data_IF_518623330014
#
_entry.id   IF_518623330014
#
_cell.length_a   1.000
_cell.length_b   1.000
_cell.length_c   1.000
_cell.angle_alpha   90.00
_cell.angle_beta   90.00
_cell.angle_gamma   90.00
#
_symmetry.space_group_name_H-M   'P 1'
#
loop_
_entity.id
_entity.type
_entity.pdbx_description
1 polymer ?
#
# COMPACT_ATOMS: atom_id res chain seq x y z
N UNK A 1 13.58 20.31 2.30
CA UNK A 1 12.45 20.16 2.10
C UNK A 1 11.77 19.33 1.42
N UNK A 2 10.95 18.32 1.89
CA UNK A 2 10.75 16.67 1.64
C UNK A 2 9.51 16.93 0.98
N UNK A 3 9.11 16.26 -0.09
CA UNK A 3 7.97 16.08 -1.07
C UNK A 3 7.70 14.61 -1.10
N UNK A 4 6.13 14.07 -0.62
CA UNK A 4 6.02 12.79 -0.48
C UNK A 4 4.75 13.45 -1.54
N UNK A 5 4.09 11.75 -1.72
CA UNK A 5 2.92 11.33 -1.80
C UNK A 5 2.90 9.52 -1.19
N UNK A 6 1.40 9.73 -0.55
CA UNK A 6 1.43 8.15 0.02
C UNK A 6 0.01 7.59 -0.05
N UNK A 7 -0.56 8.35 -1.35
CA UNK A 7 -1.64 7.70 -1.77
C UNK A 7 -1.85 7.65 -2.88
N UNK A 8 -1.36 6.29 -3.14
CA UNK A 8 -1.38 5.64 -4.91
C UNK A 8 -1.93 3.92 -5.07
N UNK A 9 -1.68 3.39 -6.31
CA UNK A 9 -2.44 2.70 -6.70
C UNK A 9 -1.65 1.58 -6.77
N UNK A 10 -1.38 0.21 -7.06
CA UNK A 10 -0.33 -0.85 -7.50
C UNK A 10 -1.15 -1.24 -8.91
N UNK A 11 -0.16 -2.02 -9.83
CA UNK A 11 -1.11 -2.63 -11.14
C UNK A 11 -1.89 -3.64 -10.81
N UNK A 12 -2.24 -4.47 -9.33
CA UNK A 12 -3.04 -4.83 -8.98
C UNK A 12 -4.72 -4.08 -8.87
N UNK A 13 -5.02 -3.15 -8.67
CA UNK A 13 -5.80 -2.05 -8.68
C UNK A 13 -6.55 -2.16 -9.78
N UNK A 14 -8.07 -2.03 -9.76
CA UNK A 14 -8.84 -2.04 -10.78
C UNK A 14 -8.51 -0.41 -11.66
N UNK A 15 -8.82 -0.23 -13.12
CA UNK A 15 -8.26 0.85 -13.41
C UNK A 15 -7.77 1.94 -13.54
N UNK A 16 -6.22 1.13 -12.98
CA UNK A 16 -5.07 1.06 -12.55
C UNK A 16 -3.96 1.02 -13.72
N UNK A 17 -3.16 1.65 -13.81
CA UNK A 17 -2.06 1.08 -15.21
C UNK A 17 -1.21 0.08 -15.08
N UNK A 18 -1.24 -0.96 -15.79
CA UNK A 18 -0.27 -2.38 -15.24
C UNK A 18 1.55 -2.01 -15.18
N UNK A 19 1.85 -0.65 -15.77
CA UNK A 19 2.99 -0.28 -15.39
C UNK A 19 3.13 0.56 -13.83
N UNK A 20 2.58 0.41 -12.85
CA UNK A 20 2.68 0.88 -11.53
C UNK A 20 3.24 -0.13 -10.92
N UNK A 21 4.61 -0.52 -10.88
CA UNK A 21 5.63 -1.17 -10.23
C UNK A 21 6.22 -0.18 -9.84
N UNK A 22 7.27 -0.60 -8.51
CA UNK A 22 7.97 -0.19 -7.83
C UNK A 22 8.88 0.80 -8.35
N UNK A 23 9.41 -0.02 -9.67
CA UNK A 23 11.07 0.44 -10.08
C UNK A 23 10.63 1.94 -11.14
N UNK A 24 9.01 1.80 -11.67
CA UNK A 24 8.63 2.71 -12.76
C UNK A 24 7.89 3.60 -11.44
N UNK A 25 7.79 3.32 -10.67
CA UNK A 25 7.05 4.58 -9.24
C UNK A 25 8.61 5.44 -8.91
N UNK A 26 9.39 4.66 -8.61
CA UNK A 26 10.70 5.00 -8.22
C UNK A 26 11.26 6.43 -9.23
N UNK A 27 11.34 5.69 -10.80
CA UNK A 27 11.83 6.33 -11.66
C UNK A 27 11.10 7.65 -11.91
N UNK A 28 9.50 7.42 -12.42
CA UNK A 28 8.99 8.53 -11.81
C UNK A 28 8.64 9.57 -11.00
N UNK A 29 8.57 9.41 -9.46
CA UNK A 29 8.50 9.94 -8.72
C UNK A 29 10.26 10.80 -8.65
N UNK A 30 11.05 9.90 -9.06
CA UNK A 30 12.36 11.24 -9.14
C UNK A 30 12.41 12.45 -10.00
N UNK A 31 11.90 11.89 -11.37
CA UNK A 31 11.42 13.20 -12.41
C UNK A 31 10.20 14.09 -11.52
N UNK A 32 9.41 13.96 -10.99
CA UNK A 32 8.30 14.80 -10.10
C UNK A 32 9.05 15.47 -9.24
N UNK A 33 10.18 15.10 -8.39
CA UNK A 33 10.99 15.78 -7.43
C UNK A 33 10.17 14.98 -6.31
N UNK A 34 9.63 14.07 -6.40
CA UNK A 34 9.71 13.35 -4.44
C UNK A 34 10.36 12.67 -4.30
N UNK A 35 10.75 12.68 -2.71
CA UNK A 35 11.91 12.22 -1.71
C UNK A 35 10.95 10.84 -1.73
N UNK A 36 9.83 10.64 -1.38
CA UNK A 36 9.00 9.46 -0.57
C UNK A 36 7.61 9.19 -1.23
N UNK A 37 7.29 7.75 -1.56
CA UNK A 37 5.73 7.74 -2.12
C UNK A 37 5.48 6.48 -0.99
N UNK A 38 4.14 6.52 -0.87
CA UNK A 38 3.10 5.93 -0.31
C UNK A 38 3.64 4.44 -1.49
N UNK A 39 3.63 3.11 -1.00
CA UNK A 39 3.76 1.85 -1.56
C UNK A 39 2.41 1.47 -2.02
N UNK A 40 1.13 2.40 -1.63
CA UNK A 40 -0.28 1.18 -2.09
C UNK A 40 -0.85 -0.10 -1.93
N UNK A 41 -1.79 -0.50 -1.71
CA UNK A 41 -2.28 -1.57 -2.05
C UNK A 41 -1.30 -2.76 -1.08
N UNK A 42 -0.88 -2.34 -0.44
CA UNK A 42 0.30 -3.59 0.42
C UNK A 42 -0.43 -4.49 1.26
N UNK A 43 -1.98 -4.61 1.20
CA UNK A 43 -2.03 -5.79 2.17
C UNK A 43 -2.60 -6.71 0.35
N UNK A 44 -2.25 -6.40 -0.58
CA UNK A 44 -2.43 -7.57 -1.80
C UNK A 44 -0.76 -8.21 -1.54
N UNK A 45 -1.32 -9.46 -1.60
CA UNK A 45 0.11 -10.27 -1.01
C UNK A 45 0.74 -10.37 -2.72
N UNK A 46 0.00 -10.95 -3.75
CA UNK A 46 0.66 -10.32 -4.70
C UNK A 46 1.72 -8.88 -4.93
N UNK A 47 1.35 -8.00 -4.63
CA UNK A 47 1.74 -6.35 -3.93
C UNK A 47 3.10 -6.57 -3.12
N UNK A 48 2.10 -7.54 -2.19
CA UNK A 48 3.80 -7.16 -0.84
C UNK A 48 4.92 -8.00 -1.24
N UNK A 49 4.61 -9.47 -1.57
CA UNK A 49 5.85 -10.24 -2.82
C UNK A 49 6.22 -9.00 -3.93
N UNK A 50 5.74 -8.34 -4.62
CA UNK A 50 6.57 -7.17 -5.39
C UNK A 50 7.89 -6.19 -4.78
N UNK A 51 6.94 -5.72 -3.57
CA UNK A 51 7.43 -4.74 -3.08
C UNK A 51 8.60 -5.08 -2.08
N UNK A 52 8.12 -6.54 -1.26
CA UNK A 52 9.92 -6.97 -0.75
C UNK A 52 10.59 -7.18 -1.68
N UNK A 53 10.39 -7.77 -2.92
CA UNK A 53 11.56 -8.06 -4.04
C UNK A 53 12.17 -7.57 -4.51
N UNK A 54 11.61 -5.67 -4.72
CA UNK A 54 12.04 -4.81 -5.38
C UNK A 54 12.65 -3.58 -4.19
N UNK A 55 12.20 -3.30 -3.00
CA UNK A 55 12.40 -2.93 -2.23
C UNK A 55 13.79 -3.40 -1.03
N UNK A 56 14.50 -2.42 -0.37
CA UNK A 56 15.27 -2.59 0.19
C UNK A 56 14.75 -2.45 1.94
N UNK A 57 14.58 -2.73 2.91
CA UNK A 57 13.29 -2.93 3.96
C UNK A 57 14.93 -1.81 4.79
N UNK A 58 14.68 -0.47 5.21
CA UNK A 58 15.61 0.05 6.13
C UNK A 58 14.62 0.33 7.36
N UNK A 59 15.65 1.17 8.44
CA UNK A 59 15.06 1.69 9.89
C UNK A 59 13.78 2.94 9.14
N UNK A 60 12.53 2.34 9.47
CA UNK A 60 11.48 3.63 9.66
C UNK A 60 10.86 3.79 8.06
N UNK A 61 11.30 3.01 7.11
CA UNK A 61 11.15 2.81 5.58
C UNK A 61 11.63 1.81 4.63
N UNK A 62 11.18 1.88 3.47
CA UNK A 62 11.47 0.80 2.34
C UNK A 62 12.34 1.82 1.27
N UNK A 63 13.36 1.17 0.16
CA UNK A 63 14.01 1.80 -0.49
C UNK A 63 14.42 1.06 -1.69
N UNK A 64 14.13 2.16 -3.21
CA UNK A 64 14.41 1.39 -4.21
C UNK A 64 14.93 2.48 -4.64
N UNK A 65 16.45 2.48 -5.59
CA UNK A 65 17.11 3.73 -5.99
C UNK A 65 17.55 4.59 -4.38
N UNK A 66 16.69 5.69 -5.57
CA UNK A 66 17.47 7.40 -4.74
C UNK A 66 15.75 7.76 -3.88
N UNK A 67 14.79 6.54 -4.06
CA UNK A 67 12.98 6.85 -3.82
C UNK A 67 13.08 6.21 -2.49
N UNK A 68 12.12 6.30 -1.50
CA UNK A 68 12.21 6.09 -0.30
C UNK A 68 10.32 5.45 -0.19
N UNK A 69 9.83 4.60 0.38
CA UNK A 69 8.56 4.17 0.25
C UNK A 69 8.26 3.81 1.42
N UNK A 70 7.31 4.10 1.65
CA UNK A 70 6.65 3.57 3.34
C UNK A 70 5.36 3.09 3.19
N UNK A 71 5.09 2.05 3.83
CA UNK A 71 3.89 0.92 3.65
C UNK A 71 2.74 1.42 3.75
N UNK A 72 1.50 1.76 2.67
CA UNK A 72 0.11 2.38 3.15
C UNK A 72 -0.56 1.36 2.38
N UNK A 73 -1.71 1.28 2.68
CA UNK A 73 -2.86 1.14 1.57
C UNK A 73 -3.97 1.47 1.67
N UNK A 74 -5.31 1.63 0.78
CA UNK A 74 -6.47 2.04 0.97
C UNK A 74 -7.50 1.06 1.07
N UNK A 75 -8.66 1.19 2.24
CA UNK A 75 -9.21 -0.41 1.80
C UNK A 75 -10.86 0.65 1.98
N UNK A 76 -11.83 -0.18 1.43
CA UNK A 76 -13.72 0.53 0.91
C UNK A 76 -14.08 -0.38 1.91
N UNK A 77 -15.12 0.40 2.90
CA UNK A 77 -15.62 0.11 4.17
C UNK A 77 -16.91 -0.67 3.47
N UNK A 78 -18.14 -1.08 4.49
CA UNK A 78 -19.48 -1.32 3.72
C UNK A 78 -20.29 -0.51 3.26
N UNK A 79 -20.06 0.73 3.54
CA UNK A 79 -20.58 2.07 3.16
C UNK A 79 -19.95 2.21 1.54
N UNK A 80 -19.21 2.02 1.12
CA UNK A 80 -17.92 2.31 -0.03
C UNK A 80 -16.93 3.64 0.60
N UNK A 81 -17.03 4.06 1.63
CA UNK A 81 -16.06 4.86 2.15
C UNK A 81 -14.73 4.15 1.88
N UNK A 82 -13.52 5.40 1.34
CA UNK A 82 -12.30 5.07 1.48
C UNK A 82 -11.75 5.71 2.57
N UNK A 83 -10.64 4.66 3.53
CA UNK A 83 -9.96 4.87 4.40
C UNK A 83 -8.33 4.22 3.96
N UNK A 84 -7.31 5.44 4.15
CA UNK A 84 -5.99 5.04 4.19
C UNK A 84 -5.43 4.75 5.25
N UNK A 85 -4.32 3.68 5.39
CA UNK A 85 -3.58 3.46 6.11
C UNK A 85 -2.41 3.47 5.77
N UNK A 86 -1.78 4.14 7.08
CA UNK A 86 0.05 3.97 6.98
C UNK A 86 0.43 3.36 7.93
N UNK A 87 1.27 2.43 7.49
CA UNK A 87 1.66 1.35 8.91
C UNK A 87 3.22 1.89 8.91
N UNK A 88 3.74 1.75 10.08
CA UNK A 88 5.38 1.60 10.80
C UNK A 88 6.11 0.74 9.46
N UNK A 89 5.77 -0.72 9.23
CA UNK A 89 6.65 -1.67 8.79
C UNK A 89 5.72 -2.76 8.20
N UNK A 90 6.95 -3.53 7.86
CA UNK A 90 6.40 -4.74 6.51
C UNK A 90 5.99 -5.65 7.88
N UNK A 91 6.09 -5.55 8.97
CA UNK A 91 5.35 -6.79 10.33
C UNK A 91 4.41 -5.94 10.57
N UNK A 92 4.40 -5.06 10.65
CA UNK A 92 2.58 -4.32 11.08
C UNK A 92 1.90 -4.76 10.10
N UNK A 93 1.92 -4.96 8.79
CA UNK A 93 0.99 -5.15 7.27
C UNK A 93 0.64 -6.35 7.57
N UNK A 94 1.80 -7.33 7.57
CA UNK A 94 1.25 -8.87 8.20
C UNK A 94 0.43 -8.82 9.20
N UNK A 95 0.73 -8.72 10.10
CA UNK A 95 -0.11 -8.33 11.37
C UNK A 95 -2.16 -8.40 10.87
N UNK A 96 -2.29 -7.13 10.44
CA UNK A 96 -3.18 -6.39 10.05
C UNK A 96 -4.04 -7.28 9.18
N UNK A 97 -3.07 -7.83 7.77
CA UNK A 97 -3.52 -8.67 6.56
C UNK A 97 -4.43 -9.68 8.08
N UNK A 98 -4.02 -10.12 8.70
CA UNK A 98 -4.33 -11.75 9.35
C UNK A 98 -5.50 -11.72 9.84
N UNK A 99 -6.32 -10.09 10.42
CA UNK A 99 -7.75 -9.81 10.66
C UNK A 99 -8.00 -9.12 9.25
N UNK A 100 -7.66 -8.75 8.76
CA UNK A 100 -8.29 -8.16 7.31
C UNK A 100 -8.72 -9.33 6.28
N UNK A 101 -7.81 -10.27 6.33
CA UNK A 101 -8.41 -11.71 5.51
C UNK A 101 -9.81 -12.52 5.57
N UNK A 102 -10.17 -11.80 7.12
CA UNK A 102 -11.01 -12.70 7.58
C UNK A 102 -12.58 -11.65 7.76
N UNK A 103 -12.23 -10.77 6.92
CA UNK A 103 -13.47 -9.68 6.83
C UNK A 103 -13.61 -9.07 5.27
N UNK A 104 -12.73 -9.85 4.87
CA UNK A 104 -12.58 -9.20 3.16
C UNK A 104 -12.49 -10.37 2.19
N UNK A 105 -13.36 -10.70 1.06
CA UNK A 105 -13.54 -11.37 0.01
C UNK A 105 -12.50 -11.37 -1.42
N UNK A 106 -11.51 -10.08 -0.95
CA UNK A 106 -11.03 -9.37 -2.08
C UNK A 106 -10.11 -9.12 -2.28
N UNK A 107 -9.52 -9.28 -0.97
CA UNK A 107 -7.90 -8.73 -0.52
C UNK A 107 -6.89 -9.87 -1.44
N UNK A 108 -6.83 -10.89 -1.66
CA UNK A 108 -6.25 -11.37 -2.48
C UNK A 108 -5.65 -11.31 -3.94
N UNK A 109 -7.09 -10.52 -4.17
CA UNK A 109 -6.86 -10.05 -6.06
C UNK A 109 -6.77 -8.66 -6.38
N UNK A 110 -7.59 -7.86 -5.66
CA UNK A 110 -7.91 -6.57 -5.88
C UNK A 110 -6.27 -5.61 -4.59
N UNK A 111 -5.86 -4.65 -5.29
CA UNK A 111 -5.23 -3.58 -4.51
C UNK A 111 -5.79 -2.84 -3.73
N UNK A 112 -7.08 -2.11 -3.56
CA UNK A 112 -8.33 -1.61 -2.67
C UNK A 112 -9.10 -3.07 -2.70
N UNK A 113 -8.89 -3.76 -1.19
CA UNK A 113 -9.69 -4.48 -0.75
C UNK A 113 -11.03 -4.16 -0.21
N UNK A 114 -12.02 -4.67 -0.23
CA UNK A 114 -13.41 -4.22 0.04
C UNK A 114 -13.38 -4.84 1.54
N UNK A 115 -13.53 -3.75 2.91
CA UNK A 115 -13.83 -4.68 4.10
C UNK A 115 -15.14 -4.83 4.37
N UNK A 116 -15.89 -5.88 4.99
CA UNK A 116 -17.34 -6.13 5.46
C UNK A 116 -17.48 -5.59 7.27
N UNK A 117 -16.82 -4.37 7.00
CA UNK A 117 -17.19 -3.62 8.37
C UNK A 117 -17.18 -1.85 8.25
N UNK A 118 -17.60 -1.43 9.42
CA UNK A 118 -17.76 0.04 9.16
C UNK A 118 -16.40 0.40 9.24
N UNK A 119 -15.95 2.16 9.71
CA UNK A 119 -14.78 2.62 9.57
C UNK A 119 -14.59 2.89 11.26
N UNK A 120 -15.30 2.40 12.48
CA UNK A 120 -14.84 1.95 13.74
C UNK A 120 -14.11 0.84 13.93
N UNK A 121 -14.71 0.21 13.25
CA UNK A 121 -14.00 -1.95 13.22
C UNK A 121 -12.90 -1.83 12.53
N UNK A 122 -12.58 -0.94 11.04
CA UNK A 122 -11.44 -0.92 10.58
C UNK A 122 -10.74 0.15 11.70
N UNK A 123 -10.73 1.16 11.91
CA UNK A 123 -9.55 1.40 13.14
C UNK A 123 -8.65 0.56 14.36
N UNK A 124 -9.91 0.13 14.67
CA UNK A 124 -9.20 -1.41 15.31
C UNK A 124 -8.58 -2.30 15.15
N UNK A 125 -8.68 -2.29 13.71
CA UNK A 125 -7.08 -3.29 13.10
C UNK A 125 -5.78 -2.28 12.91
N UNK A 126 -6.06 -1.06 12.66
CA UNK A 126 -4.85 -0.49 11.79
C UNK A 126 -4.49 0.88 12.72
#
# INVERSE_FOLDING_TARGET
MTDFDLHIHGKHSGGVSPKMEIPVIAEEAEKKGLDMVGTGDILNPKWLQHVKKETEEKSGYLEHGDIKFIPTTEVEDEDRIHHLIIFPDLETVEEAYKDFQEISDDIRREGRPRIKADGEKIVEIA
#
